data_IF_768655076359
#
_entry.id   IF_768655076359
#
_cell.length_a   1.000
_cell.length_b   1.000
_cell.length_c   1.000
_cell.angle_alpha   90.00
_cell.angle_beta   90.00
_cell.angle_gamma   90.00
#
_symmetry.space_group_name_H-M   'P 1'
#
loop_
_entity.id
_entity.type
_entity.pdbx_description
1 polymer ?
#
# COMPACT_ATOMS: atom_id res chain seq x y z
N UNK A 1 -29.48 16.46 36.26
CA UNK A 1 -28.79 15.63 35.11
C UNK A 1 -27.65 17.19 34.16
N UNK A 2 -26.66 17.22 34.45
CA UNK A 2 -26.42 18.58 33.79
C UNK A 2 -25.60 17.43 32.25
N UNK A 3 -25.95 17.32 30.94
CA UNK A 3 -25.73 16.55 30.04
C UNK A 3 -24.50 17.52 29.13
N UNK A 4 -23.41 17.46 29.73
CA UNK A 4 -22.09 17.86 29.69
C UNK A 4 -22.01 18.02 27.98
N UNK A 5 -22.26 18.98 27.77
CA UNK A 5 -22.06 18.67 25.83
C UNK A 5 -20.73 19.01 25.29
N UNK A 6 -19.69 18.13 25.00
CA UNK A 6 -18.13 18.82 25.09
C UNK A 6 -17.60 19.50 23.72
N UNK A 7 -17.56 20.38 23.03
CA UNK A 7 -17.48 20.49 21.76
C UNK A 7 -16.08 20.47 21.14
N UNK A 8 -16.40 19.35 20.13
CA UNK A 8 -14.67 19.03 19.41
C UNK A 8 -14.75 19.77 18.20
N UNK A 9 -13.33 20.65 18.51
CA UNK A 9 -13.54 21.31 16.70
C UNK A 9 -12.71 21.15 16.12
N UNK A 10 -12.76 20.87 14.76
CA UNK A 10 -11.45 20.22 13.92
C UNK A 10 -11.01 21.24 13.16
N UNK A 11 -9.84 21.55 13.74
CA UNK A 11 -8.74 21.89 13.24
C UNK A 11 -7.77 21.17 11.82
N UNK A 12 -8.02 21.41 10.70
CA UNK A 12 -7.17 20.70 9.43
C UNK A 12 -6.20 20.89 9.83
N UNK A 13 -4.95 20.55 10.37
CA UNK A 13 -3.48 20.55 10.02
C UNK A 13 -3.37 19.00 8.84
N UNK A 14 -2.44 19.60 7.84
CA UNK A 14 -1.75 18.62 6.76
C UNK A 14 -1.70 17.35 7.15
N UNK A 15 -2.17 16.07 7.07
CA UNK A 15 -1.83 14.95 7.17
C UNK A 15 -1.61 14.23 8.18
N UNK A 16 -1.79 14.21 9.70
CA UNK A 16 -2.15 13.30 10.50
C UNK A 16 -3.22 12.88 11.50
N UNK A 17 -4.50 12.75 10.99
CA UNK A 17 -5.57 12.80 11.85
C UNK A 17 -4.90 11.39 12.96
N UNK A 18 -4.55 11.94 14.09
CA UNK A 18 -4.97 11.03 15.37
C UNK A 18 -5.88 11.18 16.31
N UNK A 19 -7.03 9.84 16.08
CA UNK A 19 -8.44 10.29 16.92
C UNK A 19 -7.80 10.06 18.01
N UNK A 20 -7.63 10.78 19.36
CA UNK A 20 -7.61 9.96 20.54
C UNK A 20 -8.83 9.85 21.42
N UNK A 21 -8.84 8.52 21.23
CA UNK A 21 -9.99 7.70 21.78
C UNK A 21 -9.93 7.66 23.55
N UNK A 22 -10.81 8.03 24.13
CA UNK A 22 -10.65 8.41 25.45
C UNK A 22 -10.93 7.40 26.00
N UNK A 23 -10.85 6.76 27.08
CA UNK A 23 -11.08 5.12 27.80
C UNK A 23 -12.44 4.77 27.48
N UNK A 24 -13.35 5.12 27.58
CA UNK A 24 -14.58 5.02 27.75
C UNK A 24 -15.85 5.16 26.33
N UNK A 25 -15.17 4.63 25.58
CA UNK A 25 -15.58 4.95 24.58
C UNK A 25 -16.47 3.83 24.04
N UNK A 26 -18.21 4.20 22.92
CA UNK A 26 -19.09 3.23 23.64
C UNK A 26 -18.92 2.31 22.31
N UNK A 27 -19.41 1.47 22.42
CA UNK A 27 -19.45 0.04 21.73
C UNK A 27 -19.13 0.44 20.02
N UNK A 28 -19.96 1.50 19.66
CA UNK A 28 -20.90 1.91 18.28
C UNK A 28 -19.59 2.73 17.45
N UNK A 29 -18.34 3.08 18.26
CA UNK A 29 -16.90 3.84 17.74
C UNK A 29 -16.36 2.81 17.45
N UNK A 30 -16.17 1.14 17.82
CA UNK A 30 -15.29 0.02 17.67
C UNK A 30 -15.99 -0.70 16.65
N UNK A 31 -17.16 -0.87 16.13
CA UNK A 31 -17.80 -0.85 14.99
C UNK A 31 -17.24 -0.31 14.04
N UNK A 32 -17.86 1.65 14.04
CA UNK A 32 -17.36 2.26 13.08
C UNK A 32 -15.40 2.12 12.97
N UNK A 33 -14.87 2.41 13.62
CA UNK A 33 -13.51 1.83 13.80
C UNK A 33 -12.63 0.73 13.01
N UNK A 34 -13.32 -0.67 12.61
CA UNK A 34 -13.73 -1.43 12.13
C UNK A 34 -14.29 -1.35 10.82
N UNK A 35 -15.37 -0.92 10.40
CA UNK A 35 -15.42 -0.58 9.28
C UNK A 35 -14.82 0.32 8.26
N UNK A 36 -13.81 1.00 9.41
CA UNK A 36 -12.77 2.21 8.38
C UNK A 36 -11.72 1.46 8.09
N UNK A 37 -11.34 0.64 9.00
CA UNK A 37 -10.08 -0.32 8.89
C UNK A 37 -10.65 -1.41 7.42
N UNK A 38 -11.50 -1.86 7.47
CA UNK A 38 -11.95 -3.18 6.47
C UNK A 38 -12.23 -1.89 4.80
N UNK A 39 -12.68 -0.68 4.69
CA UNK A 39 -12.88 0.02 4.09
C UNK A 39 -11.20 0.62 3.73
N UNK A 40 -10.20 1.46 4.41
CA UNK A 40 -8.88 1.55 3.75
C UNK A 40 -8.30 0.04 3.25
N UNK A 41 -8.32 -1.45 4.15
CA UNK A 41 -7.48 -2.15 3.72
C UNK A 41 -8.19 -3.04 2.26
N UNK A 42 -9.53 -2.70 2.24
CA UNK A 42 -10.10 -2.79 0.53
C UNK A 42 -9.84 -1.96 -0.13
N UNK A 43 -9.14 -0.64 0.08
CA UNK A 43 -9.03 0.10 -1.30
C UNK A 43 -6.93 -0.09 -0.95
N UNK A 44 -6.33 -0.34 -0.10
CA UNK A 44 -4.91 -0.89 -0.30
C UNK A 44 -4.81 -2.18 -0.84
N UNK A 45 -5.46 -2.74 -0.87
CA UNK A 45 -5.35 -4.40 -1.73
C UNK A 45 -5.80 -3.86 -3.31
N UNK A 46 -6.63 -3.05 -3.21
CA UNK A 46 -7.19 -2.19 -4.79
C UNK A 46 -6.03 -1.28 -5.31
N UNK A 47 -5.12 -0.95 -3.97
CA UNK A 47 -4.57 -0.23 -4.73
C UNK A 47 -2.58 -0.71 -4.96
N UNK A 48 -2.50 -2.02 -4.23
CA UNK A 48 -1.42 -2.79 -4.37
C UNK A 48 -1.91 -3.85 -5.82
N UNK A 49 -3.14 -4.11 -6.49
CA UNK A 49 -3.18 -4.52 -7.48
C UNK A 49 -3.34 -4.21 -8.86
N UNK A 50 -3.95 -2.62 -8.33
CA UNK A 50 -3.29 -1.90 -9.64
C UNK A 50 -2.23 -1.07 -10.18
N UNK A 51 -1.68 -1.08 -8.75
CA UNK A 51 0.26 -0.79 -9.01
C UNK A 51 0.80 -1.86 -9.91
N UNK A 52 0.28 -3.27 -9.68
CA UNK A 52 0.70 -4.37 -10.37
C UNK A 52 0.29 -4.24 -12.00
N UNK A 53 -1.12 -4.48 -11.55
CA UNK A 53 -1.56 -4.14 -13.23
C UNK A 53 -0.68 -3.38 -14.72
N UNK A 54 -0.73 -1.62 -13.64
CA UNK A 54 0.16 -1.11 -14.12
C UNK A 54 1.75 -0.91 -14.50
N UNK A 55 2.01 -1.89 -13.79
CA UNK A 55 3.77 -2.59 -14.09
C UNK A 55 3.90 -3.40 -15.07
N UNK A 56 2.89 -4.19 -15.18
CA UNK A 56 3.12 -5.08 -16.13
C UNK A 56 2.23 -4.66 -17.63
N UNK A 57 1.43 -3.89 -17.69
CA UNK A 57 0.73 -3.07 -19.04
C UNK A 57 1.95 -2.19 -19.45
N UNK A 58 2.46 -1.09 -18.59
CA UNK A 58 3.56 -0.42 -19.09
C UNK A 58 4.99 -1.40 -19.83
N UNK A 59 5.30 -2.26 -19.22
CA UNK A 59 5.93 -3.40 -19.28
C UNK A 59 6.14 -4.26 -20.68
N UNK A 60 4.39 -4.55 -21.08
CA UNK A 60 4.09 -4.64 -22.09
C UNK A 60 3.97 -3.98 -23.08
N UNK A 61 3.97 -2.49 -22.94
CA UNK A 61 4.10 -1.66 -24.34
C UNK A 61 5.53 -0.85 -24.21
N UNK A 62 6.56 -1.18 -23.49
CA UNK A 62 8.17 -1.59 -23.73
C UNK A 62 7.88 -2.34 -24.56
N UNK A 63 8.20 -3.73 -24.09
CA UNK A 63 8.09 -4.91 -24.88
C UNK A 63 7.90 -5.14 -26.32
N UNK A 64 6.41 -4.17 -26.55
CA UNK A 64 5.82 -4.14 -27.89
C UNK A 64 6.43 -2.53 -28.71
N UNK A 65 7.17 -2.31 -27.92
CA UNK A 65 7.63 -1.30 -28.87
C UNK A 65 6.68 -0.06 -28.82
N UNK A 66 5.42 -0.19 -28.66
CA UNK A 66 4.19 1.08 -28.29
C UNK A 66 4.67 2.21 -28.11
N UNK A 67 5.83 2.49 -26.59
CA UNK A 67 6.65 3.72 -26.26
C UNK A 67 7.75 3.25 -26.02
N UNK A 68 8.58 4.28 -26.80
CA UNK A 68 10.33 4.43 -26.67
C UNK A 68 10.68 4.61 -25.32
N UNK A 69 10.08 5.03 -24.60
CA UNK A 69 10.94 4.83 -22.98
C UNK A 69 9.74 4.85 -21.78
N UNK A 70 11.21 5.09 -20.95
CA UNK A 70 10.13 5.00 -19.41
C UNK A 70 9.31 6.75 -19.38
N UNK A 71 10.29 7.59 -19.84
CA UNK A 71 9.96 8.71 -19.47
C UNK A 71 8.42 9.17 -20.70
N UNK A 72 8.21 8.81 -21.65
CA UNK A 72 7.23 8.70 -22.68
C UNK A 72 5.66 8.04 -21.26
N UNK A 73 6.16 7.30 -21.21
CA UNK A 73 4.75 6.80 -19.97
C UNK A 73 4.87 7.74 -18.78
N UNK A 74 5.98 8.37 -18.25
CA UNK A 74 6.08 9.09 -17.46
C UNK A 74 4.88 10.05 -17.78
N UNK A 75 5.19 10.53 -19.11
CA UNK A 75 4.05 11.87 -18.94
C UNK A 75 2.60 11.67 -19.72
N UNK A 76 2.87 11.06 -20.42
CA UNK A 76 1.42 9.89 -20.56
C UNK A 76 0.94 9.97 -19.23
N UNK A 77 1.23 9.31 -18.71
CA UNK A 77 0.17 9.13 -17.21
C UNK A 77 0.29 10.51 -16.20
N UNK A 78 0.85 11.42 -16.44
CA UNK A 78 0.88 12.86 -15.36
C UNK A 78 1.83 12.54 -14.33
N UNK A 79 2.71 11.25 -14.23
CA UNK A 79 3.37 11.35 -13.13
C UNK A 79 4.92 11.91 -13.32
N UNK A 80 5.80 11.50 -12.23
CA UNK A 80 7.47 11.83 -11.97
C UNK A 80 7.83 10.79 -12.62
N UNK A 81 9.05 10.51 -13.65
CA UNK A 81 9.62 8.94 -13.85
C UNK A 81 10.05 8.69 -13.08
N UNK A 82 10.39 9.01 -11.97
CA UNK A 82 10.52 8.43 -10.78
C UNK A 82 9.84 7.48 -10.12
N UNK A 83 8.99 7.93 -9.89
CA UNK A 83 7.25 6.89 -9.61
C UNK A 83 6.53 6.13 -10.69
N UNK A 84 6.97 6.20 -11.84
CA UNK A 84 7.08 5.08 -13.12
C UNK A 84 7.75 4.55 -12.57
N UNK A 85 9.19 4.45 -12.52
CA UNK A 85 10.22 3.10 -12.07
C UNK A 85 10.26 2.56 -10.87
N UNK A 86 9.48 3.39 -10.06
CA UNK A 86 9.12 2.33 -8.54
C UNK A 86 7.90 1.52 -8.77
N UNK A 87 7.05 1.77 -9.40
CA UNK A 87 5.91 1.24 -9.94
C UNK A 87 6.64 -0.52 -10.94
N UNK A 88 6.82 0.19 -11.60
CA UNK A 88 8.00 -0.56 -12.67
C UNK A 88 8.91 -1.73 -12.01
N UNK A 89 9.46 -1.59 -11.01
CA UNK A 89 10.27 -2.65 -10.20
C UNK A 89 9.19 -3.54 -9.13
N UNK A 90 8.25 -3.26 -9.50
CA UNK A 90 6.83 -4.33 -8.89
C UNK A 90 7.44 -5.48 -10.28
N UNK A 91 7.71 -5.67 -11.36
CA UNK A 91 7.55 -6.40 -12.06
C UNK A 91 8.58 -7.64 -12.15
N UNK A 92 9.47 -7.53 -10.84
CA UNK A 92 11.19 -8.11 -11.22
C UNK A 92 10.58 -8.78 -9.51
N UNK A 93 9.70 -8.86 -8.99
CA UNK A 93 9.50 -9.39 -8.13
C UNK A 93 8.93 -11.20 -8.06
N UNK A 94 9.30 -11.81 -7.95
CA UNK A 94 8.83 -13.33 -8.03
C UNK A 94 7.66 -13.69 -7.69
N UNK A 95 6.79 -14.81 -8.64
CA UNK A 95 5.83 -14.28 -8.59
C UNK A 95 4.82 -14.71 -7.36
N UNK A 96 5.39 -16.08 -6.24
CA UNK A 96 5.50 -15.92 -5.18
C UNK A 96 5.22 -15.11 -4.16
N UNK A 97 6.36 -14.27 -4.39
CA UNK A 97 5.99 -13.19 -3.60
C UNK A 97 4.85 -11.96 -3.46
N UNK A 98 4.64 -11.90 -5.06
CA UNK A 98 3.26 -11.06 -5.51
C UNK A 98 2.43 -11.91 -5.03
N UNK A 99 2.15 -13.08 -4.80
CA UNK A 99 1.06 -14.20 -4.24
C UNK A 99 0.74 -13.73 -3.32
N UNK A 100 2.36 -14.22 -2.32
CA UNK A 100 2.46 -13.34 -0.62
C UNK A 100 1.98 -12.61 -0.83
N UNK A 101 2.00 -11.23 -1.03
CA UNK A 101 1.98 -9.57 -0.81
C UNK A 101 0.40 -9.57 -1.06
N UNK A 102 -0.36 -10.08 -2.22
CA UNK A 102 -1.85 -9.78 -2.45
C UNK A 102 -3.07 -10.78 -1.83
N UNK A 103 -2.08 -11.91 -1.57
CA UNK A 103 -2.80 -12.79 -0.15
C UNK A 103 -2.93 -12.36 1.38
N UNK A 104 -2.10 -11.34 1.77
CA UNK A 104 -2.18 -10.72 3.09
C UNK A 104 -2.68 -9.40 3.18
N UNK A 105 -3.39 -8.77 3.94
CA UNK A 105 -3.85 -7.26 3.92
C UNK A 105 -2.49 -6.67 4.58
N UNK A 106 -1.47 -7.08 5.13
CA UNK A 106 -0.75 -6.68 5.88
C UNK A 106 0.02 -5.93 5.56
N UNK A 107 0.27 -6.36 4.15
CA UNK A 107 1.31 -6.18 3.00
C UNK A 107 0.51 -4.30 2.23
N UNK A 108 1.06 -3.41 2.41
CA UNK A 108 1.00 -2.18 2.13
C UNK A 108 1.21 -1.55 0.93
N UNK A 109 0.86 -1.43 -0.15
CA UNK A 109 1.85 -0.64 -1.53
C UNK A 109 3.00 0.06 -1.09
N UNK A 110 2.80 0.99 -0.06
CA UNK A 110 3.79 1.96 -0.05
C UNK A 110 4.82 1.13 0.92
N UNK A 111 4.82 0.13 1.78
CA UNK A 111 5.78 -0.76 2.09
C UNK A 111 6.57 -1.78 1.49
N UNK A 112 5.88 -1.97 0.07
CA UNK A 112 6.31 -3.08 -0.96
C UNK A 112 6.90 -1.92 -1.62
N UNK A 113 7.02 -0.78 -1.61
CA UNK A 113 7.53 0.58 -2.82
C UNK A 113 8.74 1.01 -1.56
N UNK A 114 8.93 1.21 -0.51
CA UNK A 114 10.18 1.45 0.48
C UNK A 114 11.01 0.21 0.48
N UNK A 115 10.66 -0.64 0.19
CA UNK A 115 11.94 -2.17 0.30
C UNK A 115 12.65 -2.16 -1.11
N UNK A 116 14.12 -2.51 -0.39
CA UNK A 116 14.94 -3.03 -2.22
C UNK A 116 14.69 -4.06 -2.09
N UNK A 117 14.06 -4.17 -3.53
CA UNK A 117 13.90 -5.99 -3.59
C UNK A 117 15.93 -6.65 -4.43
N UNK A 118 16.01 -7.37 -4.14
CA UNK A 118 17.23 -7.89 -4.79
C UNK A 118 16.30 -8.14 -6.25
N UNK A 119 17.38 -8.45 -7.31
CA UNK A 119 17.01 -9.09 -8.53
C UNK A 119 17.01 -10.51 -8.59
N UNK A 120 17.23 -11.06 -7.54
CA UNK A 120 17.34 -12.78 -7.00
C UNK A 120 16.00 -13.05 -6.41
N UNK A 121 15.79 -14.25 -6.62
CA UNK A 121 14.32 -14.50 -6.28
C UNK A 121 14.44 -15.38 -5.33
N UNK A 122 15.58 -15.94 -5.04
CA UNK A 122 15.70 -17.13 -4.00
C UNK A 122 15.71 -16.00 -2.66
N UNK A 123 16.70 -14.84 -3.24
CA UNK A 123 17.09 -13.81 -2.03
C UNK A 123 15.77 -13.14 -1.56
N UNK A 124 14.70 -12.66 -2.38
CA UNK A 124 13.60 -12.34 -2.22
C UNK A 124 12.68 -12.97 -1.75
N UNK A 125 12.49 -14.69 -1.95
CA UNK A 125 11.91 -15.60 -0.69
C UNK A 125 12.44 -15.93 0.49
N UNK A 126 13.50 -15.72 0.74
CA UNK A 126 13.68 -15.54 1.87
C UNK A 126 13.85 -14.21 3.11
N UNK A 127 13.98 -13.43 1.88
CA UNK A 127 13.61 -11.80 2.89
C UNK A 127 12.04 -12.13 3.59
N UNK A 128 10.80 -12.78 2.67
CA UNK A 128 9.76 -12.90 2.80
C UNK A 128 9.63 -13.80 4.09
N UNK A 129 10.07 -15.17 3.99
CA UNK A 129 9.98 -15.71 4.99
C UNK A 129 10.84 -15.15 6.39
N UNK A 130 11.55 -14.38 6.42
CA UNK A 130 12.03 -13.78 7.92
C UNK A 130 11.26 -12.49 7.65
N UNK A 131 10.14 -12.16 7.08
CA UNK A 131 9.22 -11.12 7.92
C UNK A 131 8.27 -11.69 8.32
N UNK A 132 7.98 -13.03 8.32
CA UNK A 132 6.92 -14.03 8.76
C UNK A 132 7.46 -14.19 10.15
N UNK A 133 8.66 -14.48 10.32
CA UNK A 133 9.11 -14.58 11.43
C UNK A 133 8.86 -13.81 12.61
N UNK A 134 9.38 -12.40 12.43
CA UNK A 134 9.16 -11.29 13.48
C UNK A 134 8.00 -10.75 13.56
N UNK A 135 6.75 -11.30 13.23
CA UNK A 135 5.81 -10.92 13.35
C UNK A 135 4.87 -11.92 14.56
N UNK A 136 5.43 -12.86 14.66
CA UNK A 136 4.53 -13.73 15.44
C UNK A 136 5.31 -13.76 17.04
N UNK A 137 5.98 -12.78 17.45
CA UNK A 137 7.00 -12.03 19.10
C UNK A 137 6.22 -11.03 19.06
N UNK A 138 5.09 -10.58 18.96
CA UNK A 138 4.08 -9.46 20.27
C UNK A 138 2.59 -10.27 20.74
#
# INVERSE_FOLDING_TARGET
>A
MPTSFIPWTLVKRGVNRQVITPLDAPQEFQEEATWERQARESLQDTALMRAFELAYHWQRLLDGQWVESIAEIAKAEGLDITQVRRIMRLTLLAPEVVERLTGSPDFLLEQVMRRIWSDDWCEQMQIMRLSDQGQQVD
#
